data_IF_123115581490
#
_entry.id   IF_123115581490
#
_cell.length_a   1.000
_cell.length_b   1.000
_cell.length_c   1.000
_cell.angle_alpha   90.00
_cell.angle_beta   90.00
_cell.angle_gamma   90.00
#
_symmetry.space_group_name_H-M   'P 1'
#
loop_
_entity.id
_entity.type
_entity.pdbx_description
1 polymer ?
#
# COMPACT_ATOMS: atom_id res chain seq x y z
N UNK A 1 -4.21 -17.90 6.50
CA UNK A 1 -3.20 -17.16 6.81
C UNK A 1 -2.21 -17.70 5.90
N UNK A 2 -2.00 -18.50 5.27
CA UNK A 2 -0.98 -19.15 4.66
C UNK A 2 -0.75 -18.18 2.95
N UNK A 3 -1.77 -17.31 3.29
CA UNK A 3 -1.48 -16.50 1.47
C UNK A 3 -0.80 -15.02 1.90
N UNK A 4 -1.59 -14.53 3.21
CA UNK A 4 -0.65 -13.47 3.58
C UNK A 4 0.79 -13.25 3.93
N UNK A 5 1.16 -14.41 4.27
CA UNK A 5 2.97 -14.19 4.62
C UNK A 5 3.44 -14.90 3.12
N UNK A 6 3.06 -15.60 2.24
CA UNK A 6 3.60 -15.78 1.11
C UNK A 6 3.67 -14.25 0.21
N UNK A 7 2.51 -13.24 0.58
CA UNK A 7 2.46 -11.86 -0.28
C UNK A 7 3.50 -10.87 0.37
N UNK A 8 4.33 -11.35 1.50
CA UNK A 8 4.85 -10.57 2.56
C UNK A 8 6.48 -10.75 1.98
N UNK A 9 5.93 -11.83 1.99
CA UNK A 9 7.57 -12.47 1.30
C UNK A 9 8.08 -12.10 -0.03
N UNK A 10 7.31 -12.36 -1.05
CA UNK A 10 7.28 -11.96 -2.64
C UNK A 10 7.68 -10.31 -2.39
N UNK A 11 6.77 -9.51 -1.74
CA UNK A 11 6.79 -8.15 -1.79
C UNK A 11 8.33 -8.12 -1.31
N UNK A 12 8.83 -8.20 -0.31
CA UNK A 12 10.68 -8.20 0.13
C UNK A 12 11.10 -8.65 -0.69
N UNK A 13 11.12 -10.18 -1.82
CA UNK A 13 12.33 -9.90 -2.53
C UNK A 13 12.36 -9.95 -3.61
N UNK A 14 11.26 -8.37 -4.31
CA UNK A 14 11.07 -7.63 -4.86
C UNK A 14 11.45 -6.27 -5.15
N UNK A 15 12.27 -5.44 -4.26
CA UNK A 15 12.42 -4.47 -3.53
C UNK A 15 14.28 -4.23 -3.86
N UNK A 16 14.49 -3.53 -5.01
CA UNK A 16 16.00 -3.16 -4.72
C UNK A 16 16.21 -1.66 -3.69
N UNK A 17 17.39 -2.25 -2.95
CA UNK A 17 18.36 -1.67 -1.70
C UNK A 17 18.45 -0.37 -2.03
N UNK A 18 18.96 0.13 -3.08
CA UNK A 18 19.35 1.96 -3.12
C UNK A 18 18.40 2.52 -4.48
N UNK A 19 17.97 3.70 -3.95
CA UNK A 19 18.30 4.58 -5.02
C UNK A 19 17.98 6.15 -4.32
N UNK A 20 18.61 6.82 -3.84
CA UNK A 20 18.15 8.30 -3.24
C UNK A 20 18.85 9.34 -4.09
N UNK A 21 18.18 9.66 -5.71
CA UNK A 21 18.46 11.00 -6.16
C UNK A 21 17.47 10.71 -7.54
N UNK A 22 16.38 11.47 -7.53
CA UNK A 22 15.59 11.70 -8.84
C UNK A 22 15.27 12.14 -9.94
N UNK A 23 15.38 11.66 -11.19
CA UNK A 23 14.36 12.29 -12.11
C UNK A 23 13.33 11.65 -13.14
N UNK A 24 13.63 10.31 -13.10
CA UNK A 24 12.25 9.56 -14.14
C UNK A 24 12.51 8.38 -13.40
N UNK A 25 11.11 7.59 -12.25
CA UNK A 25 10.99 6.75 -11.61
C UNK A 25 11.76 5.57 -12.82
N UNK A 26 12.48 4.52 -12.52
CA UNK A 26 12.82 3.29 -13.25
C UNK A 26 11.87 2.48 -12.44
N UNK A 27 10.79 2.11 -13.58
CA UNK A 27 10.00 0.71 -12.77
C UNK A 27 10.97 -0.07 -11.99
N UNK A 28 11.09 -0.89 -10.95
CA UNK A 28 11.85 -2.02 -10.90
C UNK A 28 11.84 -2.82 -11.41
N UNK A 29 12.99 -3.42 -11.89
CA UNK A 29 13.35 -4.03 -13.35
C UNK A 29 12.79 -5.33 -13.14
N UNK A 30 12.18 -6.16 -11.89
CA UNK A 30 11.47 -7.05 -12.10
C UNK A 30 10.52 -7.49 -11.14
N UNK A 31 9.13 -6.41 -11.38
CA UNK A 31 8.06 -6.84 -10.53
C UNK A 31 7.55 -8.27 -10.43
N UNK A 32 7.33 -8.77 -9.91
CA UNK A 32 7.13 -9.93 -9.00
C UNK A 32 5.23 -9.80 -9.15
N UNK A 33 4.77 -9.97 -9.91
CA UNK A 33 3.07 -10.05 -10.51
C UNK A 33 2.12 -10.98 -9.24
N UNK A 34 1.40 -10.34 -8.41
CA UNK A 34 0.92 -10.92 -7.32
C UNK A 34 -0.78 -10.16 -7.54
N UNK A 35 -1.59 -11.49 -7.72
CA UNK A 35 -2.51 -11.30 -7.77
C UNK A 35 -3.59 -11.87 -6.56
N UNK A 36 -4.05 -11.11 -5.92
CA UNK A 36 -5.32 -11.14 -4.91
C UNK A 36 -6.47 -11.46 -5.05
N UNK A 37 -7.60 -12.06 -4.45
CA UNK A 37 -9.01 -12.13 -5.11
C UNK A 37 -9.80 -11.66 -3.34
N UNK A 38 -10.39 -10.13 -3.31
CA UNK A 38 -10.61 -9.61 -2.18
C UNK A 38 -12.15 -9.55 -2.70
N UNK A 39 -12.93 -10.29 -1.67
CA UNK A 39 -14.44 -9.88 -1.73
C UNK A 39 -14.78 -9.20 -0.92
N UNK A 40 -14.48 -8.14 0.17
CA UNK A 40 -15.05 -7.11 0.67
C UNK A 40 -13.90 -5.97 1.05
N UNK A 41 -14.90 -4.92 1.75
CA UNK A 41 -14.06 -3.58 1.78
C UNK A 41 -13.16 -3.68 3.09
N UNK A 42 -13.32 -5.02 4.03
CA UNK A 42 -12.51 -4.58 5.46
C UNK A 42 -11.24 -5.65 4.27
N UNK A 43 -11.41 -7.12 3.84
CA UNK A 43 -10.16 -7.32 3.10
C UNK A 43 -9.07 -6.68 2.23
N UNK A 44 -9.60 -5.57 1.47
CA UNK A 44 -9.25 -4.71 1.13
C UNK A 44 -8.49 -3.59 1.86
N UNK A 45 -8.64 -3.17 3.08
CA UNK A 45 -8.30 -2.74 4.16
C UNK A 45 -6.95 -3.56 5.01
N UNK A 46 -7.32 -4.69 4.82
CA UNK A 46 -6.69 -5.70 5.48
C UNK A 46 -5.46 -6.07 4.91
N UNK A 47 -5.34 -6.02 3.30
CA UNK A 47 -4.11 -5.88 2.20
C UNK A 47 -3.42 -4.56 2.60
N UNK A 48 -4.52 -3.24 2.79
CA UNK A 48 -3.33 -1.98 3.27
C UNK A 48 -3.01 -2.08 4.55
N UNK A 49 -3.09 -2.66 5.44
CA UNK A 49 -2.45 -3.36 6.70
C UNK A 49 -1.30 -3.81 7.09
N UNK A 50 -1.10 -5.20 5.59
CA UNK A 50 -0.39 -5.61 5.52
C UNK A 50 0.82 -5.21 4.84
N UNK A 51 0.73 -4.19 3.43
CA UNK A 51 1.52 -3.16 3.07
C UNK A 51 2.36 -2.55 4.39
N UNK A 52 1.90 -1.96 5.16
CA UNK A 52 2.49 -0.89 6.13
C UNK A 52 3.00 -1.65 7.07
N UNK A 53 3.03 -3.31 7.25
CA UNK A 53 3.85 -3.88 7.80
C UNK A 53 5.47 -3.75 7.40
N UNK A 54 4.90 -4.12 5.85
CA UNK A 54 6.43 -4.06 4.91
C UNK A 54 7.01 -2.90 4.78
N UNK A 55 6.32 -1.77 4.37
CA UNK A 55 7.13 -0.24 3.87
C UNK A 55 8.21 -0.10 4.90
N UNK A 56 9.08 0.72 3.93
CA UNK A 56 10.20 1.22 4.70
C UNK A 56 9.90 2.83 4.51
N UNK A 57 10.96 3.55 5.32
CA UNK A 57 11.13 5.04 4.84
C UNK A 57 11.29 5.33 3.23
N UNK A 58 10.82 5.96 2.12
CA UNK A 58 11.16 6.39 1.20
C UNK A 58 10.39 5.51 0.49
N UNK A 59 9.95 4.78 0.60
CA UNK A 59 9.15 3.39 0.08
C UNK A 59 7.80 4.73 -0.74
N UNK A 60 7.00 4.60 -2.44
CA UNK A 60 6.10 5.06 -2.66
C UNK A 60 5.14 3.95 -3.12
N UNK A 61 4.15 3.39 -2.45
CA UNK A 61 3.23 2.74 -3.31
C UNK A 61 2.37 3.76 -3.78
N UNK A 62 2.21 2.89 -5.10
CA UNK A 62 0.49 3.81 -6.18
C UNK A 62 -0.05 3.10 -6.23
N UNK A 63 -1.23 3.64 -6.34
CA UNK A 63 -2.80 2.72 -6.46
C UNK A 63 -3.23 3.13 -7.81
N UNK A 64 -3.36 1.82 -7.94
CA UNK A 64 -4.43 2.91 -9.54
C UNK A 64 -5.63 1.43 -9.41
N UNK A 65 -6.31 2.28 -10.30
CA UNK A 65 -7.83 1.40 -10.61
C UNK A 65 -8.82 2.72 -10.87
N UNK A 66 -10.48 2.23 -11.64
CA UNK A 66 -11.68 2.94 -11.81
C UNK A 66 -12.09 3.80 -10.22
N UNK A 67 -12.84 4.70 -10.94
CA UNK A 67 -13.71 4.72 -9.55
C UNK A 67 -14.44 4.21 -8.55
N UNK A 68 -14.52 3.96 -7.78
CA UNK A 68 -14.30 2.46 -6.75
C UNK A 68 -14.27 1.93 -6.61
N UNK A 69 -13.03 2.15 -6.95
CA UNK A 69 -12.10 0.47 -6.75
C UNK A 69 -11.60 -0.32 -5.79
N UNK A 70 -11.49 0.66 -4.09
CA UNK A 70 -11.01 0.49 -3.12
C UNK A 70 -10.07 1.13 -2.91
N UNK A 71 -9.28 1.62 -3.81
CA UNK A 71 -8.37 2.71 -3.12
C UNK A 71 -8.16 3.55 -1.97
N UNK A 72 -9.07 3.99 -1.34
CA UNK A 72 -9.22 4.40 -0.49
C UNK A 72 -9.46 3.76 0.80
N UNK A 73 -9.55 2.25 0.51
CA UNK A 73 -9.74 1.65 1.69
C UNK A 73 -8.26 0.46 2.09
N UNK A 74 -7.57 0.66 0.96
CA UNK A 74 -6.44 0.09 1.04
C UNK A 74 -5.09 1.56 1.97
N UNK A 75 -5.55 2.51 1.40
CA UNK A 75 -4.91 3.81 1.84
C UNK A 75 -5.59 3.85 3.20
N UNK A 76 -6.62 3.82 3.75
CA UNK A 76 -7.29 3.48 5.33
C UNK A 76 -6.71 2.71 6.02
N UNK A 77 -6.89 1.26 5.70
CA UNK A 77 -5.59 0.15 6.16
C UNK A 77 -5.07 0.39 6.45
N UNK A 78 -3.84 0.93 5.71
CA UNK A 78 -2.14 1.31 5.50
C UNK A 78 -2.15 1.73 6.49
N UNK A 79 -2.66 3.14 6.65
CA UNK A 79 -2.01 4.34 7.43
C UNK A 79 -2.99 4.21 9.29
N UNK A 80 -3.63 3.55 9.00
CA UNK A 80 -4.32 2.91 10.64
C UNK A 80 -3.42 1.80 11.58
N UNK A 81 -3.01 1.06 10.42
CA UNK A 81 -1.75 0.09 11.10
C UNK A 81 -0.70 0.88 11.11
N UNK A 82 0.19 1.74 9.97
CA UNK A 82 1.23 2.42 10.24
C UNK A 82 0.97 3.72 11.60
N UNK A 83 0.32 3.65 11.70
CA UNK A 83 0.07 4.49 13.29
C UNK A 83 -0.31 3.91 14.33
N UNK A 84 -0.50 3.11 14.56
CA UNK A 84 -1.39 2.02 14.94
C UNK A 84 -2.93 2.62 15.85
N UNK A 85 -3.56 3.26 14.99
CA UNK A 85 -4.52 3.78 15.62
C UNK A 85 -5.63 3.37 14.73
N UNK A 86 -6.58 2.43 14.98
CA UNK A 86 -8.34 2.09 14.84
C UNK A 86 -8.99 2.93 14.12
N UNK A 87 -9.23 4.00 14.75
CA UNK A 87 -9.94 5.22 14.52
C UNK A 87 -9.52 6.55 14.11
N UNK A 88 -8.47 6.41 13.39
CA UNK A 88 -7.53 7.28 12.49
C UNK A 88 -8.92 7.62 11.31
N UNK A 89 -9.03 8.92 11.31
CA UNK A 89 -9.85 9.57 10.45
C UNK A 89 -9.11 9.68 8.99
N UNK A 90 -9.01 8.88 7.95
CA UNK A 90 -8.80 8.71 6.68
C UNK A 90 -9.91 9.04 5.77
N UNK A 91 -10.00 9.92 5.39
CA UNK A 91 -10.69 10.47 3.82
C UNK A 91 -10.25 10.52 2.70
N UNK A 92 -11.43 10.48 2.00
CA UNK A 92 -10.22 10.88 0.59
C UNK A 92 -9.65 11.94 0.10
N UNK A 93 -8.72 11.77 -0.43
CA UNK A 93 -8.04 13.42 -0.86
C UNK A 93 -8.91 13.97 -2.33
N UNK A 94 -9.79 13.35 -2.68
CA UNK A 94 -10.64 14.00 -3.92
C UNK A 94 -10.45 15.15 -4.03
N UNK A 95 -10.94 15.70 -3.08
CA UNK A 95 -10.64 17.26 -3.46
C UNK A 95 -9.48 18.36 -2.51
N UNK A 96 -8.79 17.27 -1.60
CA UNK A 96 -7.49 17.96 -1.13
C UNK A 96 -6.32 17.80 -1.54
N UNK A 97 -6.31 17.22 -2.87
CA UNK A 97 -4.92 16.04 -3.71
C UNK A 97 -4.18 16.22 -2.41
N UNK A 98 -3.43 16.52 -1.46
CA UNK A 98 -2.61 15.74 -0.54
C UNK A 98 -3.12 15.80 0.97
N UNK A 99 -2.96 14.94 1.81
CA UNK A 99 -3.52 14.69 2.92
C UNK A 99 -2.39 14.08 3.69
N UNK A 100 -1.93 14.72 4.43
CA UNK A 100 -0.78 14.19 5.89
C UNK A 100 -0.81 14.08 6.74
N UNK A 101 -0.20 12.74 7.30
CA UNK A 101 -0.16 12.43 8.63
C UNK A 101 0.89 12.67 9.36
N UNK A 102 0.85 12.27 10.74
CA UNK A 102 2.10 12.82 11.38
C UNK A 102 1.90 12.70 12.63
#
# INVERSE_FOLDING_TARGET
EAGLDKLLRDIKAGLPESHRSWPWVRPAAHAAELCVQLDTNHDTGQLGATLARVARPQDVIALSGDLGAGKTCVARGFLREFFADPELHVPSPTYLLCLTYA
#
